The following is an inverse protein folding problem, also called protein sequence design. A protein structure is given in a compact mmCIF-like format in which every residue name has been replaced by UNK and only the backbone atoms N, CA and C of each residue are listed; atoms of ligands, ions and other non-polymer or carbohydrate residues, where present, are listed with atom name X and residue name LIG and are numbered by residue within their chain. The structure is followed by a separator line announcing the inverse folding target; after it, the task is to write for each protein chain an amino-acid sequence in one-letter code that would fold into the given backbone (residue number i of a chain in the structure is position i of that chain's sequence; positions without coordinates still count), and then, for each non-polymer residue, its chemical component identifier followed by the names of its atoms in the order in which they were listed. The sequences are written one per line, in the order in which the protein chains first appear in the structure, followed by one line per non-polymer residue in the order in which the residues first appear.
data_IF_633991131935
#
_entry.id   IF_633991131935
#
_cell.length_a   1.000
_cell.length_b   1.000
_cell.length_c   1.000
_cell.angle_alpha   90.00
_cell.angle_beta   90.00
_cell.angle_gamma   90.00
#
_symmetry.space_group_name_H-M   'P 1'
#
loop_
_entity.id
_entity.type
_entity.pdbx_description
1 polymer ?
#
# COMPACT_ATOMS: atom_id res chain seq x y z
N UNK A 1 22.11 -5.23 20.29
CA UNK A 1 20.79 -5.69 19.72
C UNK A 1 20.17 -5.80 18.34
N UNK A 2 20.57 -6.15 17.23
CA UNK A 2 19.77 -5.90 16.22
C UNK A 2 18.25 -6.15 15.94
N UNK A 3 17.96 -5.06 16.39
CA UNK A 3 16.21 -4.79 16.21
C UNK A 3 16.35 -5.57 14.23
N UNK A 4 15.65 -6.55 14.07
CA UNK A 4 15.66 -6.74 13.05
C UNK A 4 14.26 -5.82 12.90
N UNK A 5 14.63 -5.11 11.80
CA UNK A 5 13.48 -3.96 11.00
C UNK A 5 12.46 -4.84 10.73
N UNK A 6 10.99 -4.70 10.79
CA UNK A 6 9.55 -5.21 11.02
C UNK A 6 8.70 -4.14 10.47
N UNK A 7 8.29 -4.36 9.24
CA UNK A 7 7.55 -3.65 8.61
C UNK A 7 6.05 -3.61 8.03
N UNK A 8 5.81 -5.00 9.01
CA UNK A 8 4.36 -5.94 9.24
C UNK A 8 3.48 -4.66 9.41
N UNK A 9 4.33 -3.89 10.52
CA UNK A 9 3.02 -3.04 11.58
C UNK A 9 3.02 -1.72 10.16
N UNK A 10 3.20 -1.95 9.44
CA UNK A 10 3.19 -0.40 8.83
C UNK A 10 1.96 -0.92 7.32
N UNK A 11 2.30 -2.47 6.74
CA UNK A 11 1.22 -2.90 5.71
C UNK A 11 -0.11 -2.35 6.30
N UNK A 12 -0.97 -2.12 5.52
CA UNK A 12 -2.64 -1.97 5.83
C UNK A 12 -3.05 -2.81 4.81
N UNK A 13 -4.31 -3.68 4.59
CA UNK A 13 -5.49 -3.67 4.22
C UNK A 13 -6.42 -2.96 3.85
N UNK A 14 -6.86 -2.53 2.35
CA UNK A 14 -8.07 -1.95 1.58
C UNK A 14 -8.96 -2.64 1.42
N UNK A 15 -9.75 -1.62 1.81
CA UNK A 15 -11.23 -1.48 1.60
C UNK A 15 -11.90 -0.81 0.84
N UNK A 16 -12.65 -1.01 0.00
CA UNK A 16 -13.74 -0.12 -0.42
C UNK A 16 -15.23 -0.31 -1.20
N UNK A 17 -15.86 0.32 -0.59
CA UNK A 17 -17.30 0.23 -1.41
C UNK A 17 -17.33 1.08 -2.48
N UNK A 18 -17.35 0.40 -3.71
CA UNK A 18 -17.01 1.35 -4.99
C UNK A 18 -18.63 0.73 -5.25
N UNK A 19 -19.59 2.13 -5.92
CA UNK A 19 -20.88 2.03 -6.39
C UNK A 19 -22.25 1.32 -5.94
N UNK A 20 -21.79 1.32 -4.30
CA UNK A 20 -22.84 0.20 -3.54
C UNK A 20 -22.84 -0.66 -3.11
N UNK A 21 -21.62 -1.03 -3.63
CA UNK A 21 -21.69 -2.80 -3.72
C UNK A 21 -21.38 -3.20 -1.97
N UNK A 22 -21.03 -2.37 -1.42
CA UNK A 22 -20.81 -3.37 -0.06
C UNK A 22 -18.57 -2.81 0.00
N UNK A 23 -18.10 -3.02 1.57
CA UNK A 23 -17.18 -2.89 1.31
C UNK A 23 -16.48 -4.31 0.72
N UNK A 24 -15.58 -4.18 -0.16
CA UNK A 24 -14.75 -5.35 -0.75
C UNK A 24 -13.28 -4.81 -0.58
N UNK A 25 -12.47 -6.05 -0.50
CA UNK A 25 -11.18 -6.22 -0.32
C UNK A 25 -10.86 -5.64 -1.77
N UNK A 26 -9.49 -4.21 -1.78
CA UNK A 26 -9.34 -3.67 -2.88
C UNK A 26 -7.82 -4.14 -2.90
N UNK A 27 -7.20 -3.87 -2.21
CA UNK A 27 -5.58 -4.17 -2.23
C UNK A 27 -4.64 -3.81 -1.21
N UNK A 28 -3.24 -3.40 -0.96
CA UNK A 28 -2.61 -3.35 0.11
C UNK A 28 -2.29 -1.67 0.16
N UNK A 29 -1.54 -1.50 1.11
CA UNK A 29 -0.61 -0.03 1.36
C UNK A 29 0.08 -0.27 2.60
N UNK A 30 0.59 0.90 2.65
CA UNK A 30 2.13 1.23 3.19
C UNK A 30 2.11 2.29 4.22
N UNK A 31 1.56 2.41 5.17
CA UNK A 31 1.71 3.47 6.17
C UNK A 31 3.20 4.29 6.37
N UNK A 32 3.25 5.30 6.17
CA UNK A 32 4.08 6.58 6.13
C UNK A 32 4.15 7.32 7.35
N UNK A 33 4.43 6.96 8.74
CA UNK A 33 4.53 8.09 9.12
C UNK A 33 5.81 9.16 9.08
N UNK A 34 4.95 10.25 8.87
CA UNK A 34 5.52 11.35 8.36
C UNK A 34 6.73 12.38 9.43
N UNK A 35 7.73 12.39 10.19
CA UNK A 35 8.39 12.90 11.37
C UNK A 35 7.72 15.14 10.57
N UNK A 36 7.08 15.31 11.93
CA UNK A 36 7.22 16.52 12.17
C UNK A 36 5.92 17.33 11.55
N UNK A 37 4.64 15.84 10.68
CA UNK A 37 3.10 16.29 10.72
C UNK A 37 2.60 15.23 11.75
N UNK A 38 2.42 16.68 12.58
CA UNK A 38 1.31 16.12 13.80
C UNK A 38 -0.22 15.96 13.52
N UNK A 39 -0.70 16.35 12.40
CA UNK A 39 -2.07 16.08 12.43
C UNK A 39 -1.98 14.97 11.64
N UNK A 40 -1.44 14.64 10.40
CA UNK A 40 -1.85 13.32 9.48
C UNK A 40 -0.94 12.25 9.64
N UNK A 41 -1.43 10.65 9.00
CA UNK A 41 -0.48 10.00 8.40
C UNK A 41 -1.37 9.46 7.29
N UNK A 42 0.07 8.96 6.31
CA UNK A 42 -0.29 8.96 4.99
C UNK A 42 0.38 7.60 4.60
N UNK A 43 -0.48 7.36 3.40
CA UNK A 43 -0.70 5.38 3.25
C UNK A 43 -0.25 5.70 1.33
N UNK A 44 0.90 4.39 1.08
CA UNK A 44 1.11 5.10 -0.44
C UNK A 44 0.31 3.70 -0.41
N UNK A 45 -0.11 3.86 -2.10
CA UNK A 45 -1.02 2.47 -2.44
C UNK A 45 -0.98 2.70 -3.63
N UNK A 46 -1.69 2.06 -5.02
CA UNK A 46 -1.76 1.99 -6.21
C UNK A 46 -2.75 2.48 -6.27
N UNK A 47 -3.61 3.44 -7.45
CA UNK A 47 -4.55 4.16 -7.83
C UNK A 47 -5.29 3.17 -8.35
N UNK A 48 -4.62 2.19 -9.39
CA UNK A 48 -5.53 1.00 -9.37
C UNK A 48 -6.67 0.13 -9.05
N UNK A 49 -6.32 0.01 -7.81
CA UNK A 49 -7.29 -0.49 -6.70
C UNK A 49 -8.22 -0.38 -6.53
N UNK A 50 -8.67 0.82 -6.95
CA UNK A 50 -9.82 1.82 -6.90
C UNK A 50 -10.81 1.87 -8.12
N UNK A 51 -9.76 1.10 -9.28
CA UNK A 51 -10.27 1.69 -10.47
C UNK A 51 -11.61 0.28 -11.25
N UNK A 52 -12.37 0.02 -11.99
CA UNK A 52 -12.71 -0.85 -12.61
C UNK A 52 -11.15 -1.37 -13.73
N UNK A 53 -11.11 -0.61 -14.66
CA UNK A 53 -10.18 -1.06 -15.53
C UNK A 53 -8.61 0.20 -14.99
N UNK A 54 -7.89 -0.02 -15.83
CA UNK A 54 -6.57 0.31 -15.69
C UNK A 54 -6.11 2.04 -15.96
N UNK A 55 -7.27 1.68 -17.80
CA UNK A 55 -7.59 3.04 -18.09
C UNK A 55 -8.57 4.15 -17.76
N UNK A 56 -9.11 3.87 -16.73
CA UNK A 56 -9.73 5.21 -16.55
C UNK A 56 -8.76 6.06 -15.10
N UNK A 57 -9.00 7.28 -15.16
CA UNK A 57 -8.34 7.95 -13.97
C UNK A 57 -9.07 7.70 -12.57
N UNK A 58 -8.41 7.81 -11.70
CA UNK A 58 -8.76 7.84 -10.63
C UNK A 58 -9.98 9.10 -10.25
N UNK A 59 -9.42 9.98 -11.04
CA UNK A 59 -10.96 11.22 -11.00
C UNK A 59 -12.29 10.84 -11.06
N UNK A 60 -12.30 10.33 -12.87
CA UNK A 60 -13.54 9.46 -12.77
C UNK A 60 -14.11 8.74 -12.23
N UNK A 61 -14.18 8.17 -11.31
CA UNK A 61 -14.25 6.93 -10.23
C UNK A 61 -14.35 7.58 -8.85
N UNK A 62 -13.93 9.09 -8.31
CA UNK A 62 -14.47 9.45 -7.03
C UNK A 62 -15.84 9.45 -6.42
N UNK A 63 -16.39 9.99 -7.39
CA UNK A 63 -17.67 9.80 -6.84
C UNK A 63 -18.50 9.07 -6.78
N UNK A 64 -18.05 7.90 -7.08
CA UNK A 64 -18.65 6.64 -6.96
C UNK A 64 -17.94 5.31 -6.00
N UNK A 65 -16.72 6.29 -5.18
CA UNK A 65 -16.51 5.44 -4.11
C UNK A 65 -17.27 5.97 -2.83
N UNK A 66 -18.02 5.17 -2.00
CA UNK A 66 -19.02 5.98 -0.77
C UNK A 66 -18.15 5.72 0.40
N UNK A 67 -17.19 4.46 0.66
CA UNK A 67 -16.35 4.43 1.61
C UNK A 67 -15.12 3.89 1.13
N UNK A 68 -14.05 3.99 2.37
CA UNK A 68 -12.83 3.65 2.14
C UNK A 68 -12.62 2.94 3.81
N UNK A 69 -12.43 1.57 4.08
CA UNK A 69 -12.15 1.25 5.19
C UNK A 69 -10.68 0.46 4.89
N UNK A 70 -9.75 1.08 6.27
CA UNK A 70 -8.36 0.59 6.33
C UNK A 70 -8.02 -0.19 7.36
N UNK A 71 -7.69 -1.38 7.54
CA UNK A 71 -7.42 -2.18 8.64
C UNK A 71 -5.88 -2.22 8.34
N UNK A 72 -5.38 -2.26 9.40
CA UNK A 72 -3.89 -2.31 10.06
C UNK A 72 -3.56 -3.71 10.86
N UNK A 73 -2.67 -4.70 11.38
CA UNK A 73 -2.35 -5.90 11.41
C UNK A 73 -1.91 -5.97 12.75
N UNK A 74 -2.73 -6.57 13.52
CA UNK A 74 -2.44 -6.30 15.27
C UNK A 74 -2.64 -7.47 15.66
N UNK A 75 -2.14 -8.18 16.76
CA UNK A 75 -1.99 -9.85 17.32
C UNK A 75 -2.40 -10.53 16.57
N UNK A 76 -2.25 -10.40 15.22
CA UNK A 76 -2.24 -12.02 14.60
C UNK A 76 -3.76 -11.94 13.70
N UNK A 77 -4.18 -10.65 13.68
CA UNK A 77 -5.25 -9.94 12.63
C UNK A 77 -5.51 -8.93 12.12
N UNK A 78 -6.85 -8.37 10.87
CA UNK A 78 -6.59 -7.17 10.69
C UNK A 78 -7.33 -6.66 11.24
N UNK A 79 -7.39 -5.48 12.31
CA UNK A 79 -8.60 -4.62 12.55
C UNK A 79 -8.58 -2.94 12.29
N UNK A 80 -10.12 -2.81 12.03
CA UNK A 80 -10.11 -1.16 11.27
C UNK A 80 -9.59 -0.31 12.30
N UNK A 81 -8.72 0.80 11.50
CA UNK A 81 -7.83 1.60 12.43
C UNK A 81 -8.66 2.70 11.72
N UNK A 82 -9.15 2.91 10.18
CA UNK A 82 -9.61 4.43 9.70
C UNK A 82 -11.15 3.89 8.72
N UNK A 83 -11.80 5.12 9.28
CA UNK A 83 -12.76 4.85 8.19
C UNK A 83 -12.62 6.51 7.18
N UNK A 84 -12.65 6.39 5.96
CA UNK A 84 -12.74 7.43 5.07
C UNK A 84 -14.68 7.52 4.57
N UNK A 85 -15.37 8.26 4.97
CA UNK A 85 -16.51 8.44 4.05
C UNK A 85 -16.67 9.21 3.04
N UNK A 86 -17.74 9.11 2.08
CA UNK A 86 -17.47 10.03 0.77
C UNK A 86 -17.30 11.41 1.30
N UNK A 87 -17.91 12.06 1.87
CA UNK A 87 -17.86 13.23 2.29
C UNK A 87 -16.56 14.20 2.26
N UNK A 88 -15.22 12.92 2.82
CA UNK A 88 -13.83 13.49 2.75
C UNK A 88 -13.02 12.57 2.02
N UNK A 89 -13.42 11.89 0.97
CA UNK A 89 -12.87 10.91 0.06
C UNK A 89 -11.91 11.80 -0.97
N UNK A 90 -12.17 12.81 -1.39
CA UNK A 90 -11.82 13.65 -2.18
C UNK A 90 -10.14 14.79 -1.72
N UNK A 91 -10.53 14.84 -0.36
CA UNK A 91 -9.63 15.29 0.52
C UNK A 91 -8.41 14.47 0.52
N UNK A 92 -8.85 13.64 1.02
CA UNK A 92 -8.29 12.02 1.75
C UNK A 92 -7.01 11.32 0.61
N UNK A 93 -7.54 11.37 -0.90
CA UNK A 93 -7.17 10.71 -1.79
C UNK A 93 -6.28 11.84 -2.61
N UNK A 94 -5.21 11.35 -2.62
CA UNK A 94 -3.93 12.51 -3.55
C UNK A 94 -3.27 11.22 -4.35
N UNK A 95 -3.72 11.59 -5.50
CA UNK A 95 -2.97 11.07 -7.15
C UNK A 95 -2.12 11.31 -7.83
N UNK A 96 -0.76 10.57 -7.54
CA UNK A 96 0.65 11.07 -8.25
C UNK A 96 0.86 9.95 -9.24
N UNK A 97 1.13 10.96 -10.29
CA UNK A 97 1.82 10.32 -11.85
C UNK A 97 0.15 9.31 -12.13
N UNK A 98 0.90 8.28 -12.77
CA UNK A 98 -0.29 7.05 -13.07
C UNK A 98 -0.82 6.60 -12.58
N UNK A 99 0.17 6.06 -11.72
CA UNK A 99 -0.47 4.94 -10.47
C UNK A 99 -0.95 4.75 -9.21
N UNK A 100 0.56 6.01 -8.72
CA UNK A 100 0.79 5.93 -7.32
C UNK A 100 -0.43 6.84 -6.55
N UNK A 101 -0.62 6.50 -5.65
CA UNK A 101 -1.50 7.08 -4.51
C UNK A 101 -1.18 7.55 -3.21
N UNK A 102 -1.66 8.49 -2.71
CA UNK A 102 -1.36 8.90 -1.35
C UNK A 102 -2.79 9.12 -0.69
N UNK A 103 -3.04 8.15 0.81
CA UNK A 103 -4.05 8.50 1.06
C UNK A 103 -3.56 9.34 2.39
N UNK A 104 -4.49 10.00 2.38
CA UNK A 104 -4.11 11.02 3.91
C UNK A 104 -5.18 10.64 4.80
N UNK A 105 -4.92 10.80 6.16
CA UNK A 105 -5.63 10.43 6.95
C UNK A 105 -5.23 11.10 8.29
N UNK A 106 -6.53 11.47 9.32
CA UNK A 106 -6.00 12.15 10.72
C UNK A 106 -4.71 11.05 11.32
N UNK A 107 -4.10 11.59 12.10
CA UNK A 107 -2.98 10.95 13.47
C UNK A 107 -3.76 10.04 14.14
N UNK A 108 -3.06 9.04 14.61
CA UNK A 108 -3.65 8.39 15.29
C UNK A 108 -2.64 8.60 16.54
N UNK A 109 -2.39 7.88 17.71
CA UNK A 109 -1.45 7.58 18.73
C UNK A 109 -0.87 6.27 18.45
N UNK A 110 -1.24 5.33 17.96
CA UNK A 110 -0.38 4.19 17.31
C UNK A 110 0.82 4.73 16.89
N UNK A 111 1.96 3.42 17.53
CA UNK A 111 3.19 4.63 16.72
C UNK A 111 3.44 3.40 15.57
N UNK A 112 4.13 3.41 14.32
CA UNK A 112 4.33 2.78 13.37
C UNK A 112 5.99 2.79 13.38
N UNK A 113 6.60 1.51 12.73
CA UNK A 113 8.01 1.95 12.14
C UNK A 113 8.43 2.82 11.08
N UNK A 114 9.03 3.71 11.41
CA UNK A 114 10.01 5.32 10.39
C UNK A 114 10.50 3.86 9.26
N UNK A 115 10.44 4.55 8.22
CA UNK A 115 11.32 4.03 6.62
C UNK A 115 11.88 4.99 6.03
N UNK A 116 12.64 5.11 5.55
CA UNK A 116 13.33 6.07 4.03
C UNK A 116 12.46 5.58 3.08
N UNK A 117 12.03 6.92 2.43
CA UNK A 117 12.04 6.62 0.82
C UNK A 117 12.94 6.70 -0.02
N UNK A 118 13.29 6.01 -0.91
CA UNK A 118 14.34 5.36 -1.70
C UNK A 118 14.28 6.89 -3.06
N UNK A 119 15.46 7.68 -3.23
CA UNK A 119 15.86 8.31 -4.42
C UNK A 119 15.77 7.61 -5.59
N UNK A 120 16.46 6.79 -5.47
CA UNK A 120 17.32 5.90 -6.67
C UNK A 120 16.82 4.80 -6.29
N UNK A 121 16.35 3.40 -7.59
CA UNK A 121 16.01 2.40 -7.37
C UNK A 121 17.65 1.94 -8.41
N UNK A 122 18.23 1.05 -7.73
CA UNK A 122 19.71 -0.01 -7.88
C UNK A 122 18.78 -1.19 -8.90
N UNK A 123 19.38 -1.61 -10.07
CA UNK A 123 18.79 -2.89 -10.74
C UNK A 123 19.71 -3.62 -10.19
N UNK A 124 19.07 -4.96 -9.74
CA UNK A 124 19.79 -6.06 -9.89
C UNK A 124 19.39 -6.33 -8.27
N UNK A 125 19.39 -4.98 -7.36
CA UNK A 125 18.84 -5.13 -5.60
C UNK A 125 18.67 -6.43 -5.43
N UNK A 126 18.18 -7.27 -4.14
CA UNK A 126 17.61 -7.83 -3.84
C UNK A 126 16.69 -6.95 -3.16
N UNK A 127 15.27 -7.13 -3.06
CA UNK A 127 14.32 -6.46 -2.57
C UNK A 127 13.24 -7.31 -2.08
N UNK A 128 12.71 -6.63 -0.92
CA UNK A 128 11.52 -6.92 -0.38
C UNK A 128 9.92 -6.87 -0.73
N UNK A 129 8.89 -7.31 -1.22
CA UNK A 129 7.54 -6.88 -0.97
C UNK A 129 6.47 -7.48 -0.30
N UNK A 130 5.61 -6.65 0.65
CA UNK A 130 5.02 -6.63 1.67
C UNK A 130 3.59 -6.13 0.96
N UNK A 131 2.91 -6.72 1.59
CA UNK A 131 1.10 -6.68 1.19
C UNK A 131 0.35 -7.57 1.64
N UNK A 132 -0.63 -7.96 1.61
CA UNK A 132 -1.92 -8.36 1.98
C UNK A 132 -2.45 -9.59 0.74
N UNK A 133 -2.56 -10.54 0.39
CA UNK A 133 -2.25 -12.20 -0.38
C UNK A 133 -4.10 -11.75 -0.49
N UNK A 134 -4.78 -11.68 -1.88
CA UNK A 134 -5.41 -12.46 -1.77
C UNK A 134 -6.14 -13.35 -1.94
N UNK A 135 -5.26 -13.84 -1.76
CA UNK A 135 -5.91 -15.44 -1.08
C UNK A 135 -5.99 -16.04 0.02
N UNK A 136 -5.33 -14.88 1.01
CA UNK A 136 -4.60 -15.20 2.42
C UNK A 136 -5.05 -13.64 2.93
N UNK A 137 -6.49 -12.92 2.93
CA UNK A 137 -6.49 -12.09 3.38
C UNK A 137 -6.12 -11.51 4.78
N UNK A 138 -6.24 -12.71 5.68
CA UNK A 138 -6.06 -11.99 6.99
C UNK A 138 -4.60 -12.04 7.54
N UNK A 139 -3.57 -12.17 6.60
CA UNK A 139 -2.01 -12.56 6.74
C UNK A 139 -1.12 -11.59 5.91
N UNK A 140 -0.18 -11.08 6.56
CA UNK A 140 0.94 -10.23 5.51
C UNK A 140 1.43 -11.20 4.70
N UNK A 141 1.79 -10.78 3.94
CA UNK A 141 2.58 -11.81 2.79
C UNK A 141 3.90 -11.53 2.65
N UNK A 142 5.22 -11.71 2.43
CA UNK A 142 6.45 -11.08 2.27
C UNK A 142 6.99 -12.01 0.28
N UNK A 143 7.14 -11.73 -0.43
CA UNK A 143 8.02 -11.76 -1.15
C UNK A 143 9.33 -11.34 -1.40
N UNK A 144 9.99 -12.56 -1.88
CA UNK A 144 11.33 -12.02 -2.38
C UNK A 144 11.40 -11.59 -3.65
N UNK A 145 12.13 -10.66 -4.25
CA UNK A 145 12.33 -9.95 -5.34
C UNK A 145 13.24 -9.47 -6.13
N UNK A 146 13.29 -8.99 -7.37
CA UNK A 146 14.92 -8.13 -8.03
C UNK A 146 14.13 -7.14 -8.96
N UNK A 147 14.93 -5.83 -8.82
CA UNK A 147 15.00 -5.14 -10.24
C UNK A 147 15.25 -5.24 -10.92
N UNK A 148 14.59 -5.68 -12.20
CA UNK A 148 15.18 -6.28 -13.42
C UNK A 148 15.36 -4.78 -14.30
N UNK A 149 14.33 -4.38 -14.31
CA UNK A 149 14.43 -3.19 -15.52
C UNK A 149 13.88 -1.96 -14.51
N UNK A 150 14.50 -0.37 -14.53
CA UNK A 150 14.27 0.72 -14.12
C UNK A 150 13.39 1.88 -15.26
N UNK A 151 12.42 2.28 -15.28
CA UNK A 151 12.11 3.49 -15.86
C UNK A 151 11.72 4.42 -15.07
N UNK A 152 11.55 5.61 -15.70
CA UNK A 152 11.28 6.49 -14.51
C UNK A 152 10.19 6.71 -13.66
N UNK A 153 9.35 5.82 -14.12
CA UNK A 153 7.90 5.58 -13.24
C UNK A 153 8.09 3.96 -13.04
N UNK A 154 8.32 3.45 -13.52
CA UNK A 154 7.76 1.65 -13.65
C UNK A 154 8.74 0.93 -13.61
N UNK A 155 9.31 0.02 -12.05
CA UNK A 155 9.97 -0.93 -12.16
C UNK A 155 9.24 -2.29 -12.38
N UNK A 156 10.07 -3.01 -13.27
CA UNK A 156 10.12 -4.60 -13.00
C UNK A 156 10.48 -5.29 -12.47
N UNK A 157 9.53 -6.23 -11.46
CA UNK A 157 10.00 -7.03 -10.31
C UNK A 157 10.22 -8.14 -10.98
N UNK A 158 10.96 -9.05 -10.57
CA UNK A 158 10.59 -10.50 -10.70
C UNK A 158 10.81 -11.21 -9.12
N UNK A 159 9.49 -11.63 -9.09
CA UNK A 159 9.25 -12.63 -8.17
C UNK A 159 9.42 -14.28 -7.95
N UNK A 160 10.10 -14.74 -7.02
CA UNK A 160 9.79 -16.63 -7.50
C UNK A 160 8.81 -17.15 -7.44
N UNK A 161 7.86 -16.31 -7.10
CA UNK A 161 6.01 -16.98 -7.03
C UNK A 161 5.70 -17.84 -8.00
N UNK A 162 5.64 -19.31 -7.81
CA UNK A 162 5.40 -19.84 -8.89
C UNK A 162 3.78 -19.94 -9.43
N UNK A 163 3.17 -19.43 -8.61
CA UNK A 163 1.69 -18.84 -9.01
C UNK A 163 1.34 -17.29 -8.85
N UNK A 164 0.90 -16.66 -9.96
CA UNK A 164 0.74 -15.41 -10.11
C UNK A 164 -1.02 -14.95 -9.13
N UNK A 165 -1.79 -16.14 -8.93
CA UNK A 165 -2.42 -16.23 -7.70
C UNK A 165 -2.05 -15.11 -6.10
N UNK A 166 -0.80 -16.00 -5.93
CA UNK A 166 -0.09 -15.53 -5.07
C UNK A 166 0.10 -13.72 -4.53
N UNK A 167 0.00 -13.15 -5.68
CA UNK A 167 0.24 -11.57 -6.22
C UNK A 167 -1.15 -11.26 -6.46
N UNK A 168 -2.05 -11.48 -6.37
CA UNK A 168 -3.41 -11.36 -6.08
C UNK A 168 -3.74 -9.77 -4.90
N UNK A 169 -3.94 -9.17 -4.87
CA UNK A 169 -4.39 -8.13 -3.66
C UNK A 169 -2.99 -7.61 -2.86
N UNK A 170 -2.25 -7.88 -3.35
CA UNK A 170 -0.87 -7.12 -3.35
C UNK A 170 -0.76 -5.76 -3.68
N UNK A 171 -1.55 -5.96 -4.64
CA UNK A 171 -1.54 -4.36 -5.54
C UNK A 171 -1.43 -3.26 -4.23
N UNK A 172 -0.18 -2.15 -4.67
CA UNK A 172 -0.35 -1.11 -3.40
C UNK A 172 0.60 -1.60 -2.63
N UNK A 173 0.46 -2.96 -2.17
CA UNK A 173 2.29 -3.06 -1.07
C UNK A 173 3.37 -2.67 -1.43
N UNK A 174 3.87 -2.55 -0.07
CA UNK A 174 5.16 -1.57 -0.69
C UNK A 174 6.59 -2.13 -0.65
N UNK A 175 7.47 -1.92 -1.43
CA UNK A 175 8.75 -2.71 -1.90
C UNK A 175 10.02 -2.11 -1.48
N UNK A 176 10.82 -2.86 -0.06
CA UNK A 176 11.83 -2.44 0.27
C UNK A 176 13.00 -3.10 -0.01
N UNK A 177 13.97 -2.02 -0.19
CA UNK A 177 15.22 -2.61 0.43
C UNK A 177 15.37 -3.79 1.80
N UNK A 178 16.01 -5.49 1.12
CA UNK A 178 16.47 -7.00 1.97
C UNK A 178 16.71 -5.82 3.70
N UNK A 179 15.89 -6.59 4.53
CA UNK A 179 16.53 -6.34 5.60
C UNK A 179 16.54 -5.12 6.46
N UNK A 180 16.12 -3.90 4.97
CA UNK A 180 16.87 -1.90 5.60
C UNK A 180 15.16 -1.41 5.42
N UNK A 181 15.17 -0.10 6.79
CA UNK A 181 13.93 0.48 6.66
C UNK A 181 13.88 1.96 5.25
N UNK A 182 13.79 1.17 4.03
CA UNK A 182 14.44 2.18 2.96
C UNK A 182 13.64 1.27 1.85
N UNK A 183 12.26 2.09 1.68
CA UNK A 183 10.98 1.72 0.52
C UNK A 183 11.24 2.25 -0.57
N UNK A 184 11.40 1.53 -1.55
CA UNK A 184 11.54 2.00 -3.23
C UNK A 184 10.37 1.93 -4.19
N UNK A 185 9.15 1.92 -3.63
CA UNK A 185 7.98 2.45 -4.23
C UNK A 185 6.56 1.44 -3.98
N UNK A 186 5.54 1.02 -4.66
CA UNK A 186 4.57 0.50 -4.35
C UNK A 186 3.72 -0.36 -5.69
N UNK A 187 3.95 -1.76 -5.66
CA UNK A 187 3.44 -2.62 -6.53
C UNK A 187 2.06 -2.43 -7.22
#
# INVERSE_FOLDING_TARGET
MNSTFDIRSNCVKIKADIKGRGLQFRGSGVLYPLDGDDEYDYIFTAQHIFKDTRKKKLNAVLDKIGTIEIEVFEDGHFVTYKTITKDTISNSLLPIGEDFLIIKIDKSEKHFTPFLLADDLIEEKSMQLYGVSGEAQDIITRLDCKCVDSKVDLVNITSHVDKMDSLHGMSGGGVFAQNQPLMYGVL
#
